data_IF_587938669749
#
_entry.id   IF_587938669749
#
_cell.length_a   1.000
_cell.length_b   1.000
_cell.length_c   1.000
_cell.angle_alpha   90.00
_cell.angle_beta   90.00
_cell.angle_gamma   90.00
#
_symmetry.space_group_name_H-M   'P 1'
#
loop_
_entity.id
_entity.type
_entity.pdbx_description
1 polymer ?
#
# COMPACT_ATOMS: atom_id res chain seq x y z
N UNK A 1 12.73 -2.10 -9.54
CA UNK A 1 10.90 -1.82 -9.95
C UNK A 1 10.33 -3.05 -9.59
N UNK A 2 9.45 -3.31 -8.85
CA UNK A 2 8.55 -4.12 -8.18
C UNK A 2 7.74 -4.31 -9.94
N UNK A 3 7.21 -3.65 -10.53
CA UNK A 3 6.57 -3.65 -11.87
C UNK A 3 5.27 -2.63 -11.49
N UNK A 4 4.66 -2.39 -13.20
CA UNK A 4 3.80 -1.67 -12.41
C UNK A 4 2.98 -2.39 -13.99
N UNK A 5 1.78 -3.43 -13.40
CA UNK A 5 0.16 -4.18 -14.20
C UNK A 5 -0.43 -2.94 -13.70
N UNK A 6 -0.65 -2.06 -14.47
CA UNK A 6 -1.76 -1.25 -14.38
C UNK A 6 -2.98 -1.63 -13.50
N UNK A 7 -3.67 -3.02 -13.77
CA UNK A 7 -4.82 -2.99 -12.34
C UNK A 7 -4.55 -3.79 -11.37
N UNK A 8 -3.19 -4.32 -11.23
CA UNK A 8 -2.41 -4.87 -10.19
C UNK A 8 -1.94 -3.90 -9.17
N UNK A 9 -1.25 -2.96 -10.08
CA UNK A 9 -0.29 -1.58 -8.80
C UNK A 9 -1.28 -1.57 -7.56
N UNK A 10 -2.50 -1.14 -7.47
CA UNK A 10 -3.28 -0.94 -6.15
C UNK A 10 -2.97 -1.68 -5.05
N UNK A 11 -3.52 -2.95 -5.87
CA UNK A 11 -3.81 -4.06 -4.66
C UNK A 11 -2.31 -4.81 -4.38
N UNK A 12 -1.41 -4.16 -5.26
CA UNK A 12 0.30 -4.09 -4.26
C UNK A 12 0.32 -3.09 -3.62
N UNK A 13 0.11 -2.40 -3.81
CA UNK A 13 0.16 -0.97 -2.75
C UNK A 13 -0.64 -1.31 -1.27
N UNK A 14 -2.10 -2.36 -1.32
CA UNK A 14 -2.51 -2.75 -0.26
C UNK A 14 -1.72 -3.89 0.27
N UNK A 15 -1.37 -4.73 -0.41
CA UNK A 15 -0.54 -6.13 0.37
C UNK A 15 0.67 -5.39 1.10
N UNK A 16 1.89 -4.46 0.61
CA UNK A 16 2.91 -3.62 1.15
C UNK A 16 2.39 -2.96 2.79
N UNK A 17 1.11 -2.12 2.27
CA UNK A 17 0.87 -1.50 3.72
C UNK A 17 -0.17 -3.05 5.12
N UNK A 18 -0.28 -3.93 4.26
CA UNK A 18 -1.14 -4.99 5.47
C UNK A 18 0.30 -5.94 5.74
N UNK A 19 1.33 -6.02 5.50
CA UNK A 19 2.71 -6.89 5.03
C UNK A 19 3.41 -5.60 6.26
N UNK A 20 3.24 -4.54 6.00
CA UNK A 20 3.71 -3.65 7.30
C UNK A 20 3.29 -3.56 8.77
N UNK A 21 2.07 -3.07 8.33
CA UNK A 21 1.11 -3.25 9.73
C UNK A 21 0.81 -4.56 10.66
N UNK A 22 1.05 -5.80 9.58
CA UNK A 22 1.42 -7.14 10.55
C UNK A 22 2.42 -7.35 10.60
N UNK A 23 3.42 -6.72 10.14
CA UNK A 23 5.24 -7.14 10.75
C UNK A 23 5.91 -8.23 9.37
N UNK A 24 5.26 -8.40 8.08
CA UNK A 24 5.75 -9.71 7.71
C UNK A 24 6.40 -8.64 6.62
N UNK A 25 6.28 -7.85 6.38
CA UNK A 25 7.79 -6.87 5.63
C UNK A 25 9.22 -7.08 5.53
N UNK A 26 9.90 -7.93 6.71
CA UNK A 26 10.83 -8.29 7.01
C UNK A 26 11.40 -7.32 7.82
N UNK A 27 13.29 -7.20 6.99
CA UNK A 27 13.96 -6.36 7.54
C UNK A 27 13.35 -4.75 6.51
N UNK A 28 12.31 -4.50 6.26
CA UNK A 28 11.75 -3.70 5.79
C UNK A 28 10.51 -2.90 6.56
N UNK A 29 10.01 -3.91 7.58
CA UNK A 29 9.27 -3.47 8.72
C UNK A 29 9.39 -2.07 9.50
N UNK A 30 8.44 -1.08 9.16
CA UNK A 30 8.19 0.07 9.90
C UNK A 30 7.76 -0.50 11.42
N UNK A 31 8.74 -0.21 12.44
CA UNK A 31 8.16 -0.32 13.82
C UNK A 31 7.04 0.20 14.01
N UNK A 32 6.20 -0.16 15.29
CA UNK A 32 4.96 -0.04 15.87
C UNK A 32 4.21 0.83 14.54
N UNK A 33 4.60 1.01 13.79
CA UNK A 33 3.00 1.69 12.61
C UNK A 33 1.95 0.70 13.01
N UNK A 34 0.82 1.63 13.64
CA UNK A 34 -0.67 1.47 13.48
C UNK A 34 -1.21 1.84 12.57
N UNK A 35 -1.01 3.59 11.39
CA UNK A 35 -1.96 3.68 10.60
C UNK A 35 -0.86 3.67 9.20
N UNK A 36 -1.97 3.42 8.12
CA UNK A 36 -1.11 3.13 6.76
C UNK A 36 -1.93 3.73 5.75
N UNK A 37 -1.49 4.51 4.60
CA UNK A 37 -2.75 4.93 3.46
C UNK A 37 -1.72 4.38 2.26
N UNK A 38 -3.02 4.02 1.34
CA UNK A 38 -2.28 3.76 0.30
C UNK A 38 -2.26 4.88 -0.97
N UNK A 39 -2.26 5.45 -1.88
CA UNK A 39 -2.95 6.55 -2.99
C UNK A 39 -2.85 5.71 -4.13
N UNK A 40 -3.07 5.41 -4.89
CA UNK A 40 -3.26 4.96 -6.49
C UNK A 40 -4.08 6.17 -6.93
N UNK A 41 -3.30 5.95 -8.26
CA UNK A 41 -4.01 6.95 -9.63
C UNK A 41 -3.89 6.50 -10.86
N UNK A 42 -4.85 7.09 -11.33
CA UNK A 42 -5.24 6.18 -12.92
C UNK A 42 -4.82 7.58 -13.75
N UNK A 43 -4.20 6.91 -15.09
CA UNK A 43 -3.89 7.75 -15.69
C UNK A 43 -2.93 9.04 -16.17
N UNK A 44 -3.32 10.21 -16.16
CA UNK A 44 -2.75 11.54 -15.56
C UNK A 44 -3.15 12.00 -14.75
N UNK A 45 -4.19 11.76 -14.14
CA UNK A 45 -4.83 13.13 -13.17
C UNK A 45 -6.29 12.40 -12.75
N UNK A 46 -6.96 11.32 -14.10
CA UNK A 46 -7.83 11.76 -14.00
C UNK A 46 -9.05 11.11 -12.66
N UNK A 47 -8.10 10.01 -12.01
CA UNK A 47 -8.74 9.23 -10.97
C UNK A 47 -8.11 8.88 -9.93
N UNK A 48 -8.48 9.09 -8.75
CA UNK A 48 -7.73 8.17 -7.50
C UNK A 48 -8.88 7.49 -6.49
N UNK A 49 -7.50 6.91 -5.87
CA UNK A 49 -8.40 5.56 -5.15
C UNK A 49 -7.22 6.30 -3.58
N UNK A 50 -7.76 6.55 -2.37
CA UNK A 50 -7.42 6.37 -1.30
C UNK A 50 -8.06 5.56 0.01
N UNK A 51 -6.92 4.21 0.55
CA UNK A 51 -7.30 4.38 1.52
C UNK A 51 -6.56 4.15 2.73
N UNK A 52 -7.03 4.06 3.89
CA UNK A 52 -6.75 4.36 5.17
C UNK A 52 -6.67 3.05 5.84
N UNK A 53 -5.75 2.39 6.48
CA UNK A 53 -5.90 1.15 7.21
C UNK A 53 -5.12 1.53 9.04
N UNK A 54 -5.76 0.60 9.08
CA UNK A 54 -5.56 0.73 11.18
C UNK A 54 -5.16 -0.84 11.24
N UNK A 55 -4.13 -0.93 12.11
CA UNK A 55 -3.60 -2.36 13.16
C UNK A 55 -4.75 -2.09 14.02
N UNK A 56 -5.16 -3.63 14.71
CA UNK A 56 -6.30 -4.11 14.76
C UNK A 56 -5.57 -4.82 15.90
#
# INVERSE_FOLDING_TARGET
SKGHPIGATGVGQVVEVFDQLTGRAGARTVKDAKIGLTHNFGATGASCAVHIFQSV
#
